data_IF_622456988450
#
_entry.id   IF_622456988450
#
_cell.length_a   1.000
_cell.length_b   1.000
_cell.length_c   1.000
_cell.angle_alpha   90.00
_cell.angle_beta   90.00
_cell.angle_gamma   90.00
#
_symmetry.space_group_name_H-M   'P 1'
#
loop_
_entity.id
_entity.type
_entity.pdbx_description
1 polymer ?
#
# COMPACT_ATOMS: atom_id res chain seq x y z
N UNK A 1 24.17 -68.52 32.09
CA UNK A 1 25.08 -67.24 31.66
C UNK A 1 24.51 -66.89 30.67
N UNK A 2 24.00 -67.41 29.46
CA UNK A 2 23.60 -67.29 28.11
C UNK A 2 22.22 -66.10 28.10
N UNK A 3 21.30 -67.03 28.91
CA UNK A 3 20.26 -66.12 28.90
C UNK A 3 20.12 -64.62 29.83
N UNK A 4 21.48 -63.88 30.53
CA UNK A 4 21.72 -62.48 31.28
C UNK A 4 22.04 -62.05 29.71
N UNK A 5 23.34 -62.94 29.09
CA UNK A 5 24.02 -62.28 28.47
C UNK A 5 22.91 -61.70 26.83
N UNK A 6 22.22 -62.37 26.56
CA UNK A 6 20.67 -61.41 25.89
C UNK A 6 19.78 -61.18 26.19
N UNK A 7 19.50 -60.56 27.92
CA UNK A 7 18.76 -59.82 28.82
C UNK A 7 19.52 -58.58 28.84
N UNK A 8 20.94 -58.55 28.75
CA UNK A 8 21.50 -57.18 28.92
C UNK A 8 21.42 -56.54 27.28
N UNK A 9 21.68 -57.05 26.15
CA UNK A 9 22.03 -57.03 24.83
C UNK A 9 20.27 -56.53 24.43
N UNK A 10 19.16 -57.46 25.22
CA UNK A 10 17.96 -56.49 24.73
C UNK A 10 17.98 -55.15 25.45
N UNK A 11 18.27 -55.12 26.52
CA UNK A 11 17.88 -53.96 27.03
C UNK A 11 18.55 -52.64 27.08
N UNK A 12 20.19 -52.55 25.87
CA UNK A 12 20.68 -51.82 25.43
C UNK A 12 19.90 -51.25 24.04
N UNK A 13 19.32 -52.41 23.11
CA UNK A 13 18.84 -52.49 22.27
C UNK A 13 17.15 -51.57 22.31
N UNK A 14 16.68 -51.79 23.25
CA UNK A 14 15.59 -51.01 23.77
C UNK A 14 15.54 -49.30 24.30
N UNK A 15 17.01 -49.45 25.08
CA UNK A 15 17.32 -48.19 25.26
C UNK A 15 17.88 -46.99 24.00
N UNK A 16 18.45 -47.39 23.39
CA UNK A 16 19.15 -47.08 22.15
C UNK A 16 17.53 -46.84 21.15
N UNK A 17 16.40 -47.27 20.90
CA UNK A 17 15.55 -47.37 20.25
C UNK A 17 14.75 -46.40 20.78
N UNK A 18 14.27 -46.13 22.54
CA UNK A 18 13.90 -45.24 23.05
C UNK A 18 14.66 -43.80 22.92
N UNK A 19 15.70 -43.80 23.12
CA UNK A 19 16.36 -42.26 22.73
C UNK A 19 16.31 -41.81 21.21
N UNK A 20 16.53 -42.75 20.62
CA UNK A 20 15.96 -42.74 18.79
C UNK A 20 14.82 -41.74 19.06
N UNK A 21 14.04 -42.51 19.23
CA UNK A 21 12.53 -42.04 19.04
C UNK A 21 12.21 -41.01 19.83
N UNK A 22 12.57 -40.67 21.02
CA UNK A 22 12.77 -39.16 22.06
C UNK A 22 12.97 -38.25 21.00
N UNK A 23 14.52 -38.80 20.81
CA UNK A 23 15.19 -37.27 19.58
C UNK A 23 14.15 -37.14 18.32
N UNK A 24 13.60 -37.99 17.57
CA UNK A 24 12.61 -37.69 16.33
C UNK A 24 11.10 -37.14 17.12
N UNK A 25 10.95 -37.50 18.12
CA UNK A 25 9.45 -36.40 18.76
C UNK A 25 10.20 -35.45 19.09
N UNK A 26 11.47 -35.00 19.57
CA UNK A 26 11.74 -33.38 20.10
C UNK A 26 11.40 -32.73 18.52
N UNK A 27 12.42 -33.60 17.48
CA UNK A 27 12.59 -32.46 16.31
C UNK A 27 11.77 -32.22 15.58
N UNK A 28 10.36 -33.25 15.26
CA UNK A 28 8.93 -33.24 14.71
C UNK A 28 8.52 -32.12 15.68
N UNK A 29 8.05 -31.91 16.36
CA UNK A 29 7.77 -31.19 17.74
C UNK A 29 8.35 -29.34 17.15
N UNK A 30 10.07 -29.29 16.88
CA UNK A 30 10.11 -28.44 16.23
C UNK A 30 9.78 -27.73 15.33
N UNK A 31 9.79 -28.47 14.51
CA UNK A 31 9.49 -28.22 13.05
C UNK A 31 7.93 -28.03 13.00
N UNK A 32 7.04 -28.28 13.78
CA UNK A 32 5.63 -28.36 14.26
C UNK A 32 5.90 -27.01 14.44
N UNK A 33 6.15 -26.50 15.31
CA UNK A 33 6.08 -25.09 15.84
C UNK A 33 6.72 -24.20 14.89
N UNK A 34 7.96 -24.42 14.07
CA UNK A 34 8.25 -23.13 13.11
C UNK A 34 7.17 -23.36 12.01
N UNK A 35 6.92 -24.32 11.54
CA UNK A 35 5.72 -24.09 10.29
C UNK A 35 4.30 -23.64 10.47
N UNK A 36 3.44 -23.87 12.18
CA UNK A 36 3.12 -23.13 13.11
C UNK A 36 3.31 -21.94 12.52
N UNK A 37 4.27 -20.98 12.89
CA UNK A 37 4.81 -19.56 13.11
C UNK A 37 4.57 -19.26 11.53
N UNK A 38 5.34 -19.81 10.40
CA UNK A 38 5.39 -19.56 9.02
C UNK A 38 4.31 -19.65 8.90
N UNK A 39 2.84 -20.62 9.33
CA UNK A 39 1.25 -20.17 8.47
C UNK A 39 0.93 -18.96 9.16
N UNK A 40 1.08 -19.10 10.48
CA UNK A 40 0.49 -17.70 10.94
C UNK A 40 1.05 -16.39 10.90
N UNK A 41 2.17 -16.23 10.62
CA UNK A 41 2.76 -15.05 9.37
C UNK A 41 2.14 -14.71 8.52
N UNK A 42 2.48 -15.73 7.13
CA UNK A 42 1.63 -15.69 5.75
C UNK A 42 0.39 -15.18 6.41
N UNK A 43 -0.74 -15.58 6.91
CA UNK A 43 -2.29 -15.54 7.17
C UNK A 43 -2.25 -14.07 7.84
N UNK A 44 -1.63 -13.43 8.48
CA UNK A 44 -1.68 -12.11 9.14
C UNK A 44 -1.00 -11.51 8.22
N UNK A 45 -0.46 -11.47 6.93
CA UNK A 45 0.19 -10.86 6.14
C UNK A 45 -1.13 -10.65 4.97
N UNK A 46 -1.87 -11.86 4.78
CA UNK A 46 -2.89 -11.65 3.71
C UNK A 46 -4.16 -11.31 4.46
N UNK A 47 -4.28 -11.04 6.19
CA UNK A 47 -5.19 -10.31 6.14
C UNK A 47 -4.94 -8.81 6.57
N UNK A 48 -4.22 -8.20 6.97
CA UNK A 48 -3.66 -6.99 6.81
C UNK A 48 -3.57 -6.59 5.00
N UNK A 49 -3.12 -7.18 4.11
CA UNK A 49 -3.66 -7.00 2.91
C UNK A 49 -4.81 -6.71 2.64
N UNK A 50 -5.74 -7.61 2.34
CA UNK A 50 -7.30 -7.19 2.81
C UNK A 50 -7.73 -6.19 3.27
N UNK A 51 -7.40 -6.33 4.77
CA UNK A 51 -7.58 -5.16 5.15
C UNK A 51 -7.43 -3.58 4.62
N UNK A 52 -6.05 -3.47 3.83
CA UNK A 52 -5.83 -2.55 3.00
C UNK A 52 -6.37 -2.34 1.96
N UNK A 53 -6.94 -3.41 1.40
CA UNK A 53 -8.10 -2.75 0.20
C UNK A 53 -9.08 -2.32 0.10
N UNK A 54 -9.72 -3.12 1.64
CA UNK A 54 -11.39 -2.82 1.97
C UNK A 54 -11.26 -1.04 2.28
N UNK A 55 -9.78 -0.68 2.70
CA UNK A 55 -9.75 1.02 3.20
C UNK A 55 -9.48 1.93 1.70
N UNK A 56 -9.37 1.17 0.54
CA UNK A 56 -8.70 1.62 -0.74
C UNK A 56 -10.47 1.64 -1.60
N UNK A 57 -10.98 0.62 -1.53
CA UNK A 57 -12.64 0.20 -1.99
C UNK A 57 -13.40 1.68 -0.95
N UNK A 58 -13.03 1.59 0.21
CA UNK A 58 -13.79 2.75 0.53
C UNK A 58 -13.78 4.10 0.32
N UNK A 59 -12.00 4.52 0.42
CA UNK A 59 -11.74 5.62 -0.16
C UNK A 59 -12.11 6.00 -2.02
N UNK A 60 -12.41 4.93 -2.19
CA UNK A 60 -12.85 5.43 -3.93
C UNK A 60 -14.45 5.53 -3.88
N UNK A 61 -15.11 4.62 -3.41
CA UNK A 61 -17.06 5.75 -2.69
C UNK A 61 -16.66 6.43 -2.59
N UNK A 62 -15.90 6.76 -1.54
CA UNK A 62 -15.88 8.77 -0.91
C UNK A 62 -15.41 9.37 -2.02
N UNK A 63 -14.49 8.87 -2.60
CA UNK A 63 -14.35 9.80 -4.15
C UNK A 63 -15.44 10.14 -5.01
N UNK A 64 -16.04 8.90 -5.29
CA UNK A 64 -17.49 8.73 -6.54
C UNK A 64 -18.37 9.91 -5.50
N UNK A 65 -18.48 9.99 -4.73
CA UNK A 65 -19.64 10.36 -3.77
C UNK A 65 -19.22 12.03 -3.91
N UNK A 66 -18.23 12.12 -3.48
CA UNK A 66 -17.68 13.67 -3.53
C UNK A 66 -17.79 13.67 -5.31
N UNK A 67 -17.19 13.24 -6.16
CA UNK A 67 -17.64 14.17 -7.31
C UNK A 67 -18.83 13.63 -7.80
N UNK A 68 -19.72 13.01 -7.66
CA UNK A 68 -21.41 13.77 -7.83
C UNK A 68 -22.14 14.62 -6.94
N UNK A 69 -21.55 14.98 -5.33
CA UNK A 69 -21.77 16.18 -4.67
C UNK A 69 -20.82 17.68 -5.76
N UNK A 70 -20.10 17.32 -6.86
CA UNK A 70 -19.49 18.05 -7.17
C UNK A 70 -20.02 18.41 -9.04
N UNK A 71 -20.76 17.39 -9.20
CA UNK A 71 -21.90 16.87 -10.42
C UNK A 71 -22.38 18.18 -10.36
N UNK A 72 -23.22 19.27 -9.58
CA UNK A 72 -24.28 20.41 -9.99
C UNK A 72 -23.67 21.33 -10.14
N UNK A 73 -22.35 21.52 -10.30
CA UNK A 73 -21.53 23.13 -10.95
C UNK A 73 -20.01 22.58 -10.98
N UNK A 74 -19.69 21.53 -11.99
CA UNK A 74 -17.97 21.49 -11.83
C UNK A 74 -18.01 22.27 -13.89
N UNK A 75 -17.15 22.90 -13.49
CA UNK A 75 -16.57 23.62 -14.43
C UNK A 75 -15.06 22.84 -14.87
N UNK A 76 -15.27 22.17 -16.13
CA UNK A 76 -13.53 21.71 -16.46
C UNK A 76 -12.69 22.80 -16.52
N UNK A 77 -11.62 22.76 -15.83
CA UNK A 77 -10.59 23.82 -16.25
C UNK A 77 -9.12 23.15 -16.16
N UNK A 78 -9.15 23.97 -17.45
CA UNK A 78 -7.07 22.75 -18.35
C UNK A 78 -6.67 24.39 -18.85
N UNK A 79 -5.35 24.54 -17.74
CA UNK A 79 -4.59 25.52 -18.12
C UNK A 79 -3.46 25.25 -18.62
N UNK A 80 -2.65 25.51 -19.58
CA UNK A 80 -1.11 25.13 -20.08
C UNK A 80 -0.63 26.51 -20.27
N UNK A 81 0.78 26.79 -19.18
CA UNK A 81 0.78 28.29 -19.52
C UNK A 81 2.77 27.88 -19.37
N UNK A 82 3.21 28.47 -20.68
CA UNK A 82 4.25 28.72 -20.46
C UNK A 82 5.42 29.43 -20.19
N UNK A 83 5.95 29.50 -19.30
CA UNK A 83 6.56 30.57 -18.90
C UNK A 83 7.83 31.28 -19.34
N UNK A 84 7.70 32.13 -19.65
CA UNK A 84 8.98 32.86 -20.15
C UNK A 84 9.66 33.29 -19.11
N UNK A 85 11.40 33.53 -19.16
CA UNK A 85 12.55 34.12 -18.24
C UNK A 85 11.81 35.41 -17.35
N UNK A 86 10.74 36.08 -17.76
CA UNK A 86 10.86 37.65 -17.10
C UNK A 86 8.96 37.62 -16.45
N UNK A 87 8.67 36.96 -16.60
CA UNK A 87 6.50 36.77 -15.87
C UNK A 87 6.06 36.37 -14.79
N UNK A 88 7.17 35.52 -13.79
CA UNK A 88 7.08 35.22 -12.44
C UNK A 88 5.89 35.90 -12.27
N UNK A 89 5.28 37.34 -12.22
CA UNK A 89 4.35 38.24 -11.44
C UNK A 89 2.94 38.06 -11.88
N UNK A 90 2.66 37.74 -13.25
CA UNK A 90 1.62 37.22 -14.17
C UNK A 90 0.88 36.62 -13.59
N UNK A 91 2.33 35.27 -13.53
CA UNK A 91 1.75 34.15 -13.11
C UNK A 91 1.41 33.74 -11.75
N UNK A 92 1.96 34.41 -10.83
CA UNK A 92 1.55 34.49 -9.32
C UNK A 92 -0.06 34.94 -9.86
N UNK A 93 -0.29 36.09 -10.52
CA UNK A 93 -1.06 36.61 -10.17
C UNK A 93 -2.97 35.87 -11.02
N UNK A 94 -1.97 35.17 -12.21
CA UNK A 94 -3.10 34.36 -12.96
C UNK A 94 -3.57 32.96 -11.84
N UNK A 95 -2.90 32.42 -11.53
CA UNK A 95 -2.36 31.33 -10.72
C UNK A 95 -3.90 31.91 -9.03
N UNK A 96 -3.13 32.97 -8.49
CA UNK A 96 -3.93 33.33 -7.25
C UNK A 96 -5.67 33.83 -7.85
N UNK A 97 -5.62 34.54 -8.59
CA UNK A 97 -6.87 34.61 -9.14
C UNK A 97 -8.04 33.70 -9.93
N UNK A 98 -7.04 32.39 -10.30
CA UNK A 98 -7.79 31.67 -10.50
C UNK A 98 -8.31 30.38 -9.09
N UNK A 99 -7.62 30.74 -8.21
CA UNK A 99 -7.95 29.84 -6.71
C UNK A 99 -9.02 30.96 -5.58
N UNK A 100 -8.90 32.20 -6.28
CA UNK A 100 -9.40 33.35 -5.10
C UNK A 100 -11.18 33.22 -5.04
N UNK A 101 -11.55 32.54 -6.05
CA UNK A 101 -13.24 32.38 -5.58
C UNK A 101 -13.72 31.24 -5.65
N UNK A 102 -13.27 29.93 -5.44
CA UNK A 102 -13.53 28.67 -5.22
C UNK A 102 -12.56 27.58 -4.23
N UNK A 103 -13.75 26.52 -4.37
CA UNK A 103 -12.67 24.99 -3.83
C UNK A 103 -12.02 24.33 -5.06
N UNK A 104 -10.72 24.39 -5.69
CA UNK A 104 -10.07 24.01 -6.74
C UNK A 104 -9.49 22.79 -6.79
N UNK A 105 -9.80 21.29 -7.23
CA UNK A 105 -9.55 19.97 -6.99
C UNK A 105 -8.49 20.05 -7.93
N UNK A 106 -7.32 19.63 -7.98
CA UNK A 106 -6.51 19.22 -8.99
C UNK A 106 -6.21 17.83 -9.08
N UNK A 107 -6.46 17.16 -10.44
CA UNK A 107 -6.61 16.09 -11.51
C UNK A 107 -5.21 15.60 -11.52
N UNK A 108 -4.26 16.80 -11.89
CA UNK A 108 -3.29 16.54 -12.81
C UNK A 108 -2.78 17.54 -12.56
N UNK A 109 -1.26 17.95 -12.39
CA UNK A 109 -0.51 19.22 -12.50
C UNK A 109 1.02 18.19 -13.00
N UNK A 110 1.32 19.36 -14.22
CA UNK A 110 2.88 18.93 -15.09
C UNK A 110 3.53 19.98 -14.63
N UNK A 111 4.55 19.63 -14.57
CA UNK A 111 5.96 21.20 -14.65
C UNK A 111 6.78 20.50 -15.23
N UNK A 112 6.99 21.11 -16.48
CA UNK A 112 8.35 20.87 -17.60
C UNK A 112 9.21 22.06 -18.02
N UNK A 113 10.63 21.99 -17.34
CA UNK A 113 11.84 22.52 -17.96
C UNK A 113 11.72 22.39 -19.14
N UNK A 114 11.50 22.92 -20.57
CA UNK A 114 11.82 22.94 -21.33
C UNK A 114 13.16 24.38 -21.70
N UNK A 115 13.44 24.70 -23.08
CA UNK A 115 14.35 25.19 -23.58
C UNK A 115 14.15 26.77 -23.90
N UNK A 116 12.71 26.77 -23.92
CA UNK A 116 12.29 27.83 -23.88
C UNK A 116 11.62 28.82 -22.47
N UNK A 117 11.68 27.97 -21.54
CA UNK A 117 10.78 28.00 -20.41
C UNK A 117 10.82 27.28 -19.01
N UNK A 118 9.71 27.59 -18.26
CA UNK A 118 8.85 26.43 -17.61
C UNK A 118 7.32 26.70 -17.50
N UNK A 119 7.04 25.22 -18.53
CA UNK A 119 5.55 24.49 -18.70
C UNK A 119 4.93 24.10 -17.52
N UNK A 120 3.94 24.61 -17.31
CA UNK A 120 2.81 24.42 -16.01
C UNK A 120 1.78 23.76 -16.37
N UNK A 121 1.19 22.91 -16.86
CA UNK A 121 0.02 22.09 -17.24
C UNK A 121 -0.88 21.56 -16.13
N UNK A 122 -2.01 22.33 -15.66
CA UNK A 122 -2.80 21.94 -14.66
C UNK A 122 -4.43 21.73 -15.26
N UNK A 123 -4.45 20.40 -14.41
CA UNK A 123 -5.81 20.14 -15.14
C UNK A 123 -6.30 19.62 -13.68
N UNK A 124 -7.74 20.30 -13.61
CA UNK A 124 -8.50 20.16 -12.53
C UNK A 124 -10.27 20.48 -12.80
N UNK A 125 -10.58 20.90 -11.56
CA UNK A 125 -12.30 20.86 -11.39
C UNK A 125 -12.18 21.95 -10.24
N UNK A 126 -13.19 22.75 -10.66
CA UNK A 126 -13.64 24.07 -9.56
C UNK A 126 -15.08 23.62 -9.26
N UNK A 127 -14.98 23.97 -7.68
CA UNK A 127 -16.50 23.62 -6.99
C UNK A 127 -16.33 25.18 -6.22
N UNK A 128 -17.77 25.49 -6.68
CA UNK A 128 -18.07 26.98 -5.85
C UNK A 128 -17.45 28.13 -6.47
N UNK A 129 -17.92 29.40 -6.93
CA UNK A 129 -17.95 30.36 -7.38
C UNK A 129 -18.56 30.83 -8.55
N UNK A 130 -18.57 32.17 -8.85
CA UNK A 130 -19.51 32.69 -10.25
C UNK A 130 -18.39 32.03 -11.19
N UNK A 131 -19.21 31.39 -12.28
CA UNK A 131 -18.46 31.45 -13.58
C UNK A 131 -17.69 32.90 -14.51
N UNK A 132 -16.56 32.62 -14.67
CA UNK A 132 -16.14 33.56 -15.38
C UNK A 132 -17.01 34.06 -16.90
#
# INVERSE_FOLDING_TARGET
>A
MRIYKMAVALSVVSMLCLISSCWFYLSERADARYNQAKFTSIMRARAEQQAYQEKLDALEMHWKRLRELSGEQTANVSYDITLYPKNFGELQEKIVSTYAEGFFFLDRAMIQSTHEGIRLAVTGFRMGGRRP
#
